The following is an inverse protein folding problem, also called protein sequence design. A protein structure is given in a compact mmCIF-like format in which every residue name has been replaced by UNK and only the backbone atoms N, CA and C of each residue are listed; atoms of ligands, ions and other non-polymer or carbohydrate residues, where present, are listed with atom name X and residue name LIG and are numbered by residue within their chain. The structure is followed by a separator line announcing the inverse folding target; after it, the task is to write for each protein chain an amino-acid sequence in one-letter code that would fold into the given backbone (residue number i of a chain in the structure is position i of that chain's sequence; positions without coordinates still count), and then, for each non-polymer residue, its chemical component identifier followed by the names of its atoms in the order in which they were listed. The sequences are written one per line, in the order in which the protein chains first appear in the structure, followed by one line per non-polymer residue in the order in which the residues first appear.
data_IF_808654931184
#
_entry.id   IF_808654931184
#
_cell.length_a   1.000
_cell.length_b   1.000
_cell.length_c   1.000
_cell.angle_alpha   90.00
_cell.angle_beta   90.00
_cell.angle_gamma   90.00
#
_symmetry.space_group_name_H-M   'P 1'
#
loop_
_entity.id
_entity.type
_entity.pdbx_description
1 polymer ?
#
# COMPACT_ATOMS: atom_id res chain seq x y z
N UNK A 1 -9.80 -23.24 -28.76
CA UNK A 1 -8.77 -23.83 -28.07
C UNK A 1 -8.25 -23.63 -27.21
N UNK A 2 -8.26 -23.62 -25.64
CA UNK A 2 -7.88 -23.06 -24.87
C UNK A 2 -6.44 -23.96 -24.11
N UNK A 3 -5.01 -23.16 -24.98
CA UNK A 3 -3.61 -23.53 -24.61
C UNK A 3 -3.46 -23.75 -23.33
N UNK A 4 -4.00 -23.82 -22.06
CA UNK A 4 -3.87 -23.91 -20.57
C UNK A 4 -2.08 -23.89 -19.97
N UNK A 5 -1.43 -23.34 -21.29
CA UNK A 5 -0.02 -23.44 -20.85
C UNK A 5 0.22 -23.11 -19.20
N UNK A 6 0.59 -23.73 -18.46
CA UNK A 6 1.01 -23.14 -17.21
C UNK A 6 1.49 -22.29 -17.04
N UNK A 7 1.73 -21.29 -16.08
CA UNK A 7 2.59 -20.12 -16.07
C UNK A 7 3.22 -20.58 -14.84
N UNK A 8 4.94 -20.15 -15.46
CA UNK A 8 6.31 -20.71 -14.99
C UNK A 8 5.97 -19.93 -13.68
N UNK A 9 6.68 -20.73 -12.13
CA UNK A 9 6.50 -20.22 -10.99
C UNK A 9 7.82 -20.48 -10.95
N UNK A 10 8.60 -19.45 -10.60
CA UNK A 10 9.86 -19.26 -9.95
C UNK A 10 10.24 -18.91 -8.52
N UNK A 11 11.25 -19.58 -7.67
CA UNK A 11 11.49 -19.01 -6.03
C UNK A 11 12.68 -18.66 -6.10
N UNK A 12 13.13 -17.55 -5.58
CA UNK A 12 14.28 -16.57 -5.63
C UNK A 12 15.38 -17.75 -4.89
N UNK A 13 16.15 -17.66 -5.36
CA UNK A 13 17.17 -18.60 -4.54
C UNK A 13 17.55 -19.84 -4.64
N UNK A 14 16.49 -20.46 -5.53
CA UNK A 14 16.24 -22.12 -6.34
C UNK A 14 16.49 -21.70 -7.85
N UNK A 15 16.07 -21.25 -8.54
CA UNK A 15 15.31 -21.04 -9.90
C UNK A 15 16.64 -19.98 -10.71
N UNK A 16 17.19 -19.87 -11.14
CA UNK A 16 18.31 -19.12 -12.22
C UNK A 16 17.25 -17.93 -12.98
N UNK A 17 17.16 -17.02 -12.31
CA UNK A 17 16.45 -16.23 -13.45
C UNK A 17 17.36 -15.53 -14.76
N UNK A 18 17.34 -16.08 -15.24
CA UNK A 18 17.69 -15.33 -16.50
C UNK A 18 16.47 -14.36 -16.83
N UNK A 19 17.11 -13.14 -16.91
CA UNK A 19 16.63 -11.86 -16.69
C UNK A 19 16.87 -11.08 -17.42
N UNK A 20 17.69 -11.25 -18.20
CA UNK A 20 18.04 -10.31 -19.44
C UNK A 20 16.63 -9.61 -20.06
N UNK A 21 16.54 -8.25 -20.39
CA UNK A 21 15.60 -7.84 -20.93
C UNK A 21 13.91 -8.03 -20.73
N UNK A 22 13.99 -8.63 -19.66
CA UNK A 22 12.47 -8.85 -19.01
C UNK A 22 11.83 -7.65 -18.31
N UNK A 23 11.09 -7.28 -17.83
CA UNK A 23 10.35 -6.59 -17.00
C UNK A 23 9.67 -6.82 -15.67
N UNK A 24 10.37 -6.18 -14.87
CA UNK A 24 9.97 -6.89 -13.09
C UNK A 24 8.70 -5.94 -12.75
N UNK A 25 7.78 -6.93 -12.38
CA UNK A 25 6.84 -6.07 -11.46
C UNK A 25 6.89 -6.09 -10.22
N UNK A 26 7.27 -5.26 -9.70
CA UNK A 26 7.51 -5.47 -8.21
C UNK A 26 6.76 -5.60 -6.79
N UNK A 27 6.94 -6.54 -6.16
CA UNK A 27 5.93 -7.37 -4.96
C UNK A 27 4.80 -6.21 -4.26
N UNK A 28 3.39 -6.57 -4.90
CA UNK A 28 2.30 -5.84 -4.75
C UNK A 28 1.38 -5.87 -3.43
N UNK A 29 1.06 -4.47 -3.18
CA UNK A 29 -0.36 -4.65 -2.64
C UNK A 29 -1.78 -5.44 -3.08
N UNK A 30 -3.10 -5.46 -2.68
CA UNK A 30 -3.91 -6.81 -3.32
C UNK A 30 -4.53 -6.60 -4.64
N UNK A 31 -4.57 -5.18 -4.70
CA UNK A 31 -5.30 -4.91 -5.89
C UNK A 31 -6.50 -5.24 -6.65
N UNK A 32 -6.90 -5.81 -7.72
CA UNK A 32 -7.97 -7.11 -8.11
C UNK A 32 -7.05 -7.66 -9.70
N UNK A 33 -7.69 -8.75 -10.02
CA UNK A 33 -7.67 -9.43 -11.36
C UNK A 33 -7.72 -8.20 -12.25
N UNK A 34 -9.27 -7.39 -12.35
CA UNK A 34 -8.78 -6.68 -13.91
C UNK A 34 -7.97 -5.66 -14.01
N UNK A 35 -6.98 -5.09 -12.64
CA UNK A 35 -6.34 -4.22 -13.17
C UNK A 35 -4.48 -5.22 -12.96
N UNK A 36 -4.77 -6.27 -12.77
CA UNK A 36 -3.34 -7.15 -13.06
C UNK A 36 -3.35 -7.48 -14.80
N UNK A 37 -5.18 -8.07 -15.27
CA UNK A 37 -5.68 -8.17 -16.27
C UNK A 37 -4.56 -6.91 -17.23
N UNK A 38 -5.53 -5.52 -17.10
CA UNK A 38 -5.04 -4.62 -17.77
C UNK A 38 -3.51 -4.29 -17.95
N UNK A 39 -2.29 -4.64 -16.87
CA UNK A 39 -1.24 -4.12 -16.20
C UNK A 39 -0.53 -4.67 -17.56
N UNK A 40 -0.20 -6.55 -17.08
CA UNK A 40 0.08 -7.66 -17.89
C UNK A 40 -0.36 -7.06 -19.36
N UNK A 41 -1.36 -6.92 -19.66
CA UNK A 41 -1.63 -6.45 -21.06
C UNK A 41 -0.73 -5.34 -21.87
N UNK A 42 -1.14 -4.58 -20.76
CA UNK A 42 -0.03 -2.97 -21.40
C UNK A 42 1.03 -3.13 -21.40
N UNK A 43 1.80 -4.28 -20.73
CA UNK A 43 4.00 -4.16 -20.38
C UNK A 43 4.16 -5.22 -21.52
N UNK A 44 2.94 -6.19 -21.97
CA UNK A 44 3.38 -7.69 -22.89
C UNK A 44 3.36 -6.72 -24.39
N UNK A 45 2.05 -6.10 -24.57
CA UNK A 45 1.65 -5.79 -26.13
C UNK A 45 2.57 -4.48 -26.07
N UNK A 46 2.88 -3.49 -25.65
CA UNK A 46 4.03 -2.57 -25.52
C UNK A 46 5.36 -2.42 -25.53
N UNK A 47 6.05 -3.57 -25.30
CA UNK A 47 7.00 -4.12 -25.30
C UNK A 47 7.83 -5.57 -25.81
N UNK A 48 6.94 -5.90 -25.99
CA UNK A 48 7.30 -7.38 -26.73
C UNK A 48 8.73 -8.14 -25.66
N UNK A 49 8.13 -7.94 -24.17
CA UNK A 49 9.36 -8.68 -23.40
C UNK A 49 8.24 -9.44 -22.07
N UNK A 50 9.22 -10.05 -21.91
CA UNK A 50 8.95 -11.20 -20.85
C UNK A 50 8.52 -10.77 -19.47
N UNK A 51 7.08 -10.91 -18.88
CA UNK A 51 6.56 -9.75 -17.79
C UNK A 51 7.24 -10.86 -16.57
N UNK A 52 7.78 -10.71 -15.56
CA UNK A 52 7.86 -11.32 -14.17
C UNK A 52 7.55 -10.68 -13.03
N UNK A 53 6.17 -11.18 -12.44
CA UNK A 53 5.48 -10.89 -11.48
C UNK A 53 6.16 -11.21 -10.36
N UNK A 54 6.51 -10.04 -9.48
CA UNK A 54 6.93 -10.31 -7.81
C UNK A 54 5.72 -10.98 -7.42
N UNK A 55 5.57 -12.40 -6.25
CA UNK A 55 4.37 -12.59 -5.41
C UNK A 55 5.42 -12.30 -4.14
N UNK A 56 4.66 -11.75 -3.16
CA UNK A 56 5.52 -11.55 -1.83
C UNK A 56 4.83 -12.61 -1.17
N UNK A 57 5.93 -13.52 -0.14
CA UNK A 57 6.27 -14.62 0.75
C UNK A 57 4.73 -13.95 1.38
N UNK A 58 4.96 -13.23 2.19
CA UNK A 58 4.07 -12.27 3.45
C UNK A 58 2.83 -11.94 2.73
N UNK A 59 1.54 -11.78 3.87
CA UNK A 59 0.30 -11.70 3.78
C UNK A 59 0.53 -10.28 3.78
N UNK A 60 1.04 -9.82 4.24
CA UNK A 60 1.63 -7.93 4.85
C UNK A 60 2.38 -7.43 4.04
N UNK A 61 2.09 -5.98 3.98
CA UNK A 61 3.53 -5.37 3.40
C UNK A 61 4.25 -4.36 4.42
N UNK A 62 5.74 -4.85 4.83
CA UNK A 62 6.56 -4.59 6.02
C UNK A 62 6.57 -2.95 6.41
N UNK A 63 6.27 -2.63 7.60
CA UNK A 63 5.62 -1.55 8.18
C UNK A 63 4.25 -1.13 8.03
N UNK A 64 3.16 -1.95 7.86
CA UNK A 64 2.05 -1.52 7.64
C UNK A 64 1.14 -2.25 7.86
N UNK A 65 1.71 -3.62 8.78
CA UNK A 65 1.12 -4.39 9.46
C UNK A 65 0.01 -4.77 9.88
N UNK A 66 -1.08 -5.80 9.44
CA UNK A 66 -2.21 -4.97 10.27
C UNK A 66 -3.38 -4.24 9.30
N UNK A 67 -2.59 -3.78 8.62
CA UNK A 67 -3.32 -2.64 7.92
C UNK A 67 -4.54 -3.21 6.72
N UNK A 68 -5.64 -3.50 6.11
CA UNK A 68 -6.11 -4.08 5.92
C UNK A 68 -6.43 -3.51 4.19
N UNK A 69 -6.06 -2.27 4.16
CA UNK A 69 -5.68 -1.71 3.17
C UNK A 69 -4.21 -2.11 2.44
N UNK A 70 -3.57 -2.61 2.65
CA UNK A 70 -2.18 -2.52 2.65
C UNK A 70 -1.78 -4.68 2.43
N UNK A 71 -2.98 -5.68 2.47
CA UNK A 71 -2.19 -6.63 2.01
C UNK A 71 -1.59 -6.70 0.73
N UNK A 72 -0.77 -7.76 0.41
CA UNK A 72 -0.05 -8.03 -0.25
C UNK A 72 -1.22 -9.11 -1.71
N UNK A 73 -0.56 -8.81 -2.38
CA UNK A 73 -1.19 -9.72 -3.68
C UNK A 73 -1.24 -11.01 -3.68
N UNK A 74 -2.31 -12.03 -3.20
CA UNK A 74 -2.26 -13.43 -3.13
C UNK A 74 -2.25 -13.98 -5.07
N UNK A 75 -1.21 -15.33 -4.95
CA UNK A 75 -0.92 -15.42 -5.91
C UNK A 75 -2.14 -16.07 -6.96
N UNK A 76 -3.08 -16.52 -6.03
CA UNK A 76 -4.62 -16.63 -6.55
C UNK A 76 -5.03 -15.48 -7.27
N UNK A 77 -5.38 -14.62 -6.61
CA UNK A 77 -5.88 -13.09 -7.68
C UNK A 77 -5.32 -12.28 -8.61
N UNK A 78 -3.63 -13.22 -8.68
CA UNK A 78 -3.01 -13.08 -9.83
C UNK A 78 -3.05 -14.04 -10.73
N UNK A 79 -3.40 -14.92 -10.42
CA UNK A 79 -3.91 -16.03 -11.70
C UNK A 79 -4.88 -15.66 -12.35
N UNK A 80 -6.06 -15.26 -11.11
CA UNK A 80 -7.47 -15.22 -11.83
C UNK A 80 -7.69 -14.10 -12.71
N UNK A 81 -6.54 -12.98 -12.61
CA UNK A 81 -5.96 -11.96 -13.87
C UNK A 81 -5.47 -12.08 -14.58
N UNK A 82 -4.32 -13.19 -14.27
CA UNK A 82 -3.05 -13.63 -15.11
C UNK A 82 -3.82 -14.38 -16.90
N UNK A 83 -4.99 -15.64 -15.70
CA UNK A 83 -5.96 -16.01 -17.15
C UNK A 83 -6.84 -15.45 -17.61
N UNK A 84 -6.47 -14.22 -18.16
CA UNK A 84 -7.55 -12.79 -18.79
C UNK A 84 -6.60 -12.55 -19.49
N UNK A 85 -5.56 -12.86 -19.36
CA UNK A 85 -3.89 -12.41 -20.46
C UNK A 85 -4.05 -13.20 -21.68
N UNK A 86 -4.28 -12.94 -22.87
CA UNK A 86 -3.69 -13.64 -24.13
C UNK A 86 -2.02 -14.11 -24.35
N UNK A 87 -1.89 -15.30 -24.06
CA UNK A 87 -0.44 -15.62 -24.16
C UNK A 87 0.17 -15.28 -22.34
N UNK A 88 -0.83 -15.48 -22.19
CA UNK A 88 -0.04 -15.44 -20.43
C UNK A 88 1.03 -16.61 -20.43
N UNK A 89 0.66 -17.35 -20.29
CA UNK A 89 1.48 -18.82 -20.32
C UNK A 89 3.33 -18.65 -20.68
N UNK A 90 3.03 -18.15 -22.30
CA UNK A 90 4.16 -17.94 -22.57
C UNK A 90 5.39 -16.37 -22.30
N UNK A 91 4.03 -15.78 -22.20
CA UNK A 91 5.07 -14.31 -21.31
C UNK A 91 5.33 -13.70 -20.45
N UNK A 92 4.72 -14.72 -19.49
CA UNK A 92 4.90 -14.76 -17.78
C UNK A 92 5.39 -15.02 -17.13
N UNK A 93 5.88 -15.08 -16.02
CA UNK A 93 6.81 -15.87 -15.16
C UNK A 93 6.14 -14.98 -13.93
N UNK A 94 5.68 -15.62 -12.84
CA UNK A 94 5.77 -15.42 -11.58
C UNK A 94 7.10 -15.63 -10.51
N UNK A 95 7.57 -15.07 -9.63
CA UNK A 95 8.51 -15.20 -8.62
C UNK A 95 8.14 -14.87 -7.32
N UNK A 96 8.31 -15.68 -6.63
CA UNK A 96 8.42 -15.91 -5.33
C UNK A 96 8.98 -15.30 -4.14
N UNK A 97 9.56 -14.45 -3.99
CA UNK A 97 10.36 -14.19 -2.78
C UNK A 97 9.95 -13.44 -1.28
N UNK A 98 10.29 -13.45 -0.06
CA UNK A 98 9.90 -12.05 0.92
C UNK A 98 10.79 -11.14 0.65
N UNK A 99 10.26 -9.99 1.35
CA UNK A 99 10.16 -8.32 0.90
C UNK A 99 11.48 -7.84 1.40
N UNK A 100 11.94 -8.74 2.24
CA UNK A 100 13.65 -8.23 2.47
C UNK A 100 14.79 -8.75 1.28
N UNK A 101 14.25 -9.32 0.38
CA UNK A 101 14.89 -9.58 -1.42
C UNK A 101 14.98 -8.84 -1.51
N UNK A 102 13.40 -8.16 -1.82
CA UNK A 102 13.56 -6.90 -3.17
C UNK A 102 15.04 -5.95 -3.77
N UNK A 103 15.10 -5.35 -2.86
CA UNK A 103 16.80 -5.37 -3.50
C UNK A 103 17.49 -6.10 -3.68
N UNK A 104 18.00 -6.97 -3.02
CA UNK A 104 18.83 -8.17 -3.48
C UNK A 104 18.59 -8.90 -5.62
N UNK A 105 17.26 -8.70 -5.38
CA UNK A 105 16.43 -9.42 -6.69
C UNK A 105 16.45 -8.69 -7.71
N UNK A 106 16.51 -6.68 -7.56
CA UNK A 106 16.44 -6.14 -8.33
C UNK A 106 18.11 -5.73 -8.86
N UNK A 107 19.11 -5.78 -7.93
CA UNK A 107 20.54 -6.06 -8.08
C UNK A 107 21.01 -6.94 -8.91
N UNK A 108 20.65 -8.25 -8.92
CA UNK A 108 21.41 -9.14 -9.42
C UNK A 108 20.66 -9.26 -10.60
N UNK A 109 19.25 -9.32 -10.79
CA UNK A 109 18.09 -9.34 -11.76
C UNK A 109 18.27 -8.93 -13.50
N UNK A 110 19.56 -8.39 -13.70
CA UNK A 110 19.77 -7.50 -14.69
C UNK A 110 18.70 -6.78 -15.26
N UNK A 111 17.33 -6.01 -14.90
CA UNK A 111 15.73 -6.05 -15.39
C UNK A 111 16.11 -4.84 -16.34
N UNK A 112 15.44 -4.47 -17.37
CA UNK A 112 15.36 -4.01 -18.63
C UNK A 112 13.96 -2.62 -17.88
N UNK A 113 13.08 -2.96 -16.79
CA UNK A 113 12.52 -2.33 -16.30
C UNK A 113 11.72 -2.81 -14.86
N UNK A 114 11.84 -1.70 -14.23
CA UNK A 114 11.15 -2.39 -13.16
C UNK A 114 9.33 -1.12 -12.79
N UNK A 115 8.66 -1.99 -12.63
CA UNK A 115 7.15 -1.48 -12.32
C UNK A 115 6.64 -1.71 -10.75
N UNK A 116 6.54 -0.60 -9.79
CA UNK A 116 6.10 -0.67 -8.45
C UNK A 116 4.37 0.10 -8.74
N UNK A 117 3.36 -0.64 -7.89
CA UNK A 117 2.45 -0.16 -7.87
C UNK A 117 2.12 0.20 -6.23
N UNK A 118 1.41 2.03 -6.47
CA UNK A 118 1.30 2.50 -5.68
C UNK A 118 0.77 1.94 -4.02
N UNK A 119 1.47 2.19 -3.07
CA UNK A 119 0.93 1.32 -1.48
C UNK A 119 1.52 0.02 -1.29
N UNK A 120 3.06 -0.64 -2.17
CA UNK A 120 3.20 -1.73 -1.87
C UNK A 120 4.55 -1.49 -1.10
N UNK A 121 4.53 -0.59 -0.62
CA UNK A 121 6.01 -0.43 0.39
C UNK A 121 5.10 0.57 1.41
N UNK A 122 6.21 0.24 2.58
CA UNK A 122 5.81 1.61 3.97
C UNK A 122 6.87 2.74 3.39
N UNK A 123 5.97 3.96 3.83
CA UNK A 123 6.73 5.54 3.61
C UNK A 123 7.16 5.39 1.84
N UNK A 124 7.38 6.83 1.58
CA UNK A 124 7.60 6.91 0.13
C UNK A 124 9.06 6.00 -0.52
N UNK A 125 8.85 5.68 -1.55
CA UNK A 125 9.71 4.63 -2.18
C UNK A 125 10.80 4.98 -2.44
N UNK A 126 11.12 6.51 -2.47
CA UNK A 126 12.52 6.91 -2.88
C UNK A 126 13.50 6.85 -1.46
N UNK A 127 12.76 7.06 -0.30
CA UNK A 127 14.07 6.38 1.01
C UNK A 127 14.34 5.19 0.87
N UNK A 128 13.93 4.69 0.19
CA UNK A 128 14.20 2.53 0.28
C UNK A 128 15.03 2.02 0.04
N UNK A 129 15.77 1.19 -0.10
CA UNK A 129 17.22 0.53 -0.62
C UNK A 129 16.75 0.02 -2.48
N UNK A 130 15.77 -0.54 -2.18
CA UNK A 130 15.22 -0.63 -3.72
C UNK A 130 14.77 0.03 -5.00
N UNK A 131 14.73 1.49 -4.46
CA UNK A 131 15.20 3.04 -5.05
C UNK A 131 16.72 3.06 -5.36
N UNK A 132 17.23 2.65 -3.95
CA UNK A 132 18.67 3.29 -4.37
C UNK A 132 19.45 1.99 -5.02
N UNK A 133 18.81 0.91 -5.33
CA UNK A 133 19.69 -0.22 -6.05
C UNK A 133 18.99 0.06 -7.82
N UNK A 134 18.15 0.47 -8.03
CA UNK A 134 17.69 1.08 -9.21
C UNK A 134 18.15 2.17 -9.81
N UNK A 135 18.39 3.01 -8.94
CA UNK A 135 19.11 3.76 -8.89
C UNK A 135 20.83 3.76 -9.57
N UNK A 136 21.57 3.33 -8.78
CA UNK A 136 22.39 2.69 -9.03
C UNK A 136 22.74 1.68 -10.35
N UNK A 137 21.64 0.86 -10.81
CA UNK A 137 22.09 0.25 -11.70
C UNK A 137 21.39 1.11 -12.64
N UNK A 138 21.06 2.12 -12.37
CA UNK A 138 20.32 3.28 -13.80
C UNK A 138 19.08 1.92 -14.40
N UNK A 139 18.53 1.12 -13.77
CA UNK A 139 17.37 0.49 -14.34
C UNK A 139 16.39 1.62 -14.17
N UNK A 140 15.54 1.86 -15.86
CA UNK A 140 14.24 2.25 -16.00
C UNK A 140 12.94 1.77 -14.73
N UNK A 141 12.65 2.47 -13.95
CA UNK A 141 11.67 2.08 -13.01
C UNK A 141 9.98 3.38 -12.95
N UNK A 142 9.06 3.15 -13.21
CA UNK A 142 7.70 3.92 -12.72
C UNK A 142 6.71 2.89 -11.82
N UNK A 143 6.45 3.80 -10.86
CA UNK A 143 5.02 3.75 -9.95
C UNK A 143 4.06 3.88 -10.67
N UNK A 144 2.94 2.87 -10.75
CA UNK A 144 1.74 2.81 -11.45
C UNK A 144 0.27 2.94 -10.58
N UNK A 145 -1.00 3.26 -10.29
CA UNK A 145 -2.02 3.05 -9.98
C UNK A 145 -2.21 1.78 -9.47
N UNK A 146 -2.69 1.31 -8.37
CA UNK A 146 -3.71 -0.05 -7.94
C UNK A 146 -4.52 -0.15 -8.03
N UNK A 147 -5.37 0.64 -9.09
CA UNK A 147 -6.35 0.74 -9.76
C UNK A 147 -6.66 0.86 -10.69
N UNK A 148 -7.71 0.49 -11.86
CA UNK A 148 -7.67 0.83 -13.65
C UNK A 148 -8.10 2.19 -13.45
N UNK A 149 -9.40 2.59 -12.47
CA UNK A 149 -10.25 3.83 -12.68
C UNK A 149 -10.35 4.45 -11.12
N UNK A 150 -10.91 5.46 -10.94
CA UNK A 150 -11.69 6.28 -9.84
C UNK A 150 -12.82 5.52 -9.38
N UNK A 151 -13.89 4.80 -9.53
CA UNK A 151 -14.66 3.79 -9.45
C UNK A 151 -14.30 2.72 -8.75
N UNK A 152 -13.31 1.91 -9.07
CA UNK A 152 -12.65 0.35 -8.45
C UNK A 152 -12.18 1.37 -7.00
N UNK A 153 -11.51 2.27 -7.49
CA UNK A 153 -10.89 2.79 -6.14
C UNK A 153 -11.74 3.37 -4.90
N UNK A 154 -12.90 4.07 -5.24
CA UNK A 154 -13.99 4.43 -4.25
C UNK A 154 -14.59 3.08 -3.90
N UNK A 155 -15.13 2.21 -4.61
CA UNK A 155 -15.60 0.40 -4.35
C UNK A 155 -14.39 -0.02 -3.52
N UNK A 156 -12.79 0.06 -3.54
CA UNK A 156 -12.24 -0.61 -2.80
C UNK A 156 -11.99 0.08 -1.47
N UNK A 157 -12.16 1.46 -1.24
CA UNK A 157 -12.76 2.32 -0.06
C UNK A 157 -13.69 1.59 1.26
N UNK A 158 -15.05 2.01 0.05
CA UNK A 158 -16.03 1.24 1.08
C UNK A 158 -15.93 -0.33 1.33
N UNK A 159 -15.36 -1.24 0.34
CA UNK A 159 -14.93 -2.90 0.85
C UNK A 159 -14.19 -2.79 2.20
N UNK A 160 -12.96 -1.93 2.21
CA UNK A 160 -12.34 -1.89 3.62
C UNK A 160 -12.76 -1.37 4.74
N UNK A 161 -13.32 0.05 4.48
CA UNK A 161 -14.12 0.71 6.02
C UNK A 161 -14.91 -0.09 6.28
N UNK A 162 -16.27 -1.10 5.71
CA UNK A 162 -16.85 -1.55 6.15
C UNK A 162 -16.97 -2.45 6.49
N UNK A 163 -15.36 -3.44 6.37
CA UNK A 163 -15.08 -4.30 6.82
C UNK A 163 -14.00 -4.06 8.36
N UNK A 164 -13.60 -2.98 8.32
CA UNK A 164 -12.67 -2.67 9.69
C UNK A 164 -13.48 -2.85 11.27
N UNK A 165 -13.14 -3.50 11.92
CA UNK A 165 -13.88 -3.92 13.21
C UNK A 165 -13.99 -3.01 13.98
N UNK A 166 -14.70 -3.38 15.29
CA UNK A 166 -14.99 -1.84 16.06
C UNK A 166 -13.63 -1.30 16.97
N UNK A 167 -13.17 -0.17 17.69
CA UNK A 167 -12.70 -0.04 18.48
C UNK A 167 -12.69 -1.07 19.38
N UNK A 168 -11.00 -0.90 20.41
CA UNK A 168 -11.31 -1.68 21.47
C UNK A 168 -11.94 -1.12 22.97
N UNK A 169 -12.04 0.13 22.55
CA UNK A 169 -13.15 1.22 23.72
C UNK A 169 -14.16 2.04 23.21
N UNK A 170 -15.43 1.48 23.81
CA UNK A 170 -16.63 2.55 23.51
C UNK A 170 -16.67 3.88 24.18
N UNK A 171 -17.18 4.87 23.44
CA UNK A 171 -17.48 5.96 23.64
C UNK A 171 -18.35 6.21 25.48
N UNK A 172 -17.73 6.77 26.12
CA UNK A 172 -18.26 7.02 27.51
C UNK A 172 -17.65 5.93 28.61
N UNK A 173 -16.45 4.94 27.93
CA UNK A 173 -15.78 3.99 28.86
C UNK A 173 -14.61 4.61 29.43
N UNK A 174 -14.55 3.95 30.37
CA UNK A 174 -13.11 4.29 31.48
C UNK A 174 -11.88 3.45 31.09
N UNK A 175 -11.16 4.77 31.33
CA UNK A 175 -9.60 3.30 30.27
C UNK A 175 -8.20 4.10 30.89
N UNK A 176 -7.50 3.24 30.96
CA UNK A 176 -5.96 3.76 31.16
C UNK A 176 -5.32 4.12 30.23
N UNK A 177 -4.19 5.05 30.44
CA UNK A 177 -2.95 5.72 29.40
C UNK A 177 -2.64 4.44 28.59
N UNK A 178 -2.55 3.31 28.46
CA UNK A 178 -1.95 2.19 27.49
C UNK A 178 -3.10 1.93 26.85
N UNK A 179 -4.31 1.24 27.74
CA UNK A 179 -5.66 1.10 26.34
C UNK A 179 -6.23 2.87 25.57
N UNK A 180 -5.56 3.74 25.63
CA UNK A 180 -5.79 5.03 24.83
C UNK A 180 -4.92 4.73 23.95
N UNK A 181 -3.52 5.14 24.34
CA UNK A 181 -2.53 3.84 23.03
C UNK A 181 -2.83 2.97 22.50
N UNK A 182 -3.84 2.03 22.90
CA UNK A 182 -3.74 0.77 21.87
C UNK A 182 -4.92 1.28 20.98
N UNK A 183 -6.04 2.10 21.56
CA UNK A 183 -6.89 2.75 20.35
C UNK A 183 -6.25 3.42 18.96
N UNK A 184 -4.83 4.57 19.98
CA UNK A 184 -4.70 5.26 18.92
C UNK A 184 -4.02 4.24 18.06
N UNK A 185 -3.08 3.10 18.06
CA UNK A 185 -2.62 2.48 17.16
C UNK A 185 -3.82 1.32 16.19
N UNK A 186 -4.69 1.38 16.71
CA UNK A 186 -5.87 0.60 16.58
C UNK A 186 -6.58 1.62 15.27
N UNK A 187 -6.62 3.29 15.55
CA UNK A 187 -7.10 3.72 14.18
C UNK A 187 -5.86 4.26 13.50
N UNK A 188 -4.48 4.29 13.98
CA UNK A 188 -3.70 4.46 12.90
C UNK A 188 -3.92 4.04 11.67
N UNK A 189 -3.72 2.40 11.57
CA UNK A 189 -4.02 1.50 10.76
C UNK A 189 -5.22 1.45 9.84
N UNK A 190 -6.29 2.24 9.80
CA UNK A 190 -7.33 2.55 9.10
C UNK A 190 -6.91 3.57 8.06
N UNK A 191 -6.02 4.15 8.32
CA UNK A 191 -5.01 5.24 7.22
C UNK A 191 -4.74 4.81 5.91
N UNK A 192 -5.15 5.39 4.86
CA UNK A 192 -4.92 4.83 3.42
C UNK A 192 -3.77 5.92 3.68
N UNK A 193 -2.78 6.46 4.41
CA UNK A 193 -1.55 6.87 3.90
C UNK A 193 -0.60 6.40 4.11
N UNK A 194 0.14 5.28 3.13
CA UNK A 194 1.04 4.35 3.33
C UNK A 194 2.67 4.88 3.61
N UNK A 195 2.55 6.02 3.51
CA UNK A 195 3.86 7.13 3.89
C UNK A 195 3.74 7.33 5.43
N UNK A 196 2.57 8.23 6.09
CA UNK A 196 2.57 7.97 7.22
C UNK A 196 1.09 7.47 8.31
N UNK A 197 1.24 6.50 9.35
CA UNK A 197 -0.12 6.00 9.65
C UNK A 197 -0.18 6.77 10.93
N UNK A 198 -0.43 7.76 10.91
CA UNK A 198 -0.78 8.37 12.38
C UNK A 198 -2.59 8.84 13.04
N UNK A 199 -2.51 8.11 13.77
CA UNK A 199 -3.91 7.45 14.97
C UNK A 199 -4.31 8.94 15.95
N UNK A 200 -5.18 9.07 16.46
CA UNK A 200 -5.60 10.24 17.68
C UNK A 200 -6.88 9.92 18.31
N UNK A 201 -6.76 9.93 19.30
CA UNK A 201 -7.71 9.15 20.85
C UNK A 201 -8.20 10.71 21.53
N UNK A 202 -9.23 10.86 21.41
CA UNK A 202 -9.72 12.18 22.63
C UNK A 202 -10.42 11.60 23.89
N UNK A 203 -10.19 11.91 25.14
CA UNK A 203 -10.26 11.82 26.40
C UNK A 203 -11.09 12.45 27.11
N UNK A 204 -11.79 12.15 28.09
CA UNK A 204 -12.11 13.05 28.73
C UNK A 204 -12.25 12.79 30.39
N UNK A 205 -11.56 13.04 31.71
CA UNK A 205 -12.08 12.70 32.80
C UNK A 205 -11.54 11.01 33.08
N UNK A 206 -10.45 10.54 32.34
CA UNK A 206 -10.25 9.39 32.15
C UNK A 206 -11.23 8.35 31.08
N UNK A 207 -12.64 9.23 30.36
CA UNK A 207 -13.22 8.24 30.00
C UNK A 207 -13.02 8.77 28.12
N UNK A 208 -13.00 7.48 27.44
CA UNK A 208 -12.77 7.60 25.95
C UNK A 208 -14.28 8.65 25.24
N UNK A 209 -13.75 8.89 24.10
CA UNK A 209 -14.86 9.72 23.47
C UNK A 209 -14.95 9.86 22.18
N UNK A 210 -13.69 10.13 21.36
CA UNK A 210 -13.85 9.25 20.31
C UNK A 210 -12.38 9.49 19.36
N UNK A 211 -11.65 8.87 18.22
CA UNK A 211 -11.06 8.21 17.98
C UNK A 211 -11.07 8.66 16.31
N UNK A 212 -9.51 9.43 15.42
CA UNK A 212 -10.21 9.70 13.93
C UNK A 212 -7.82 8.97 13.80
N UNK A 213 -8.21 9.21 12.39
CA UNK A 213 -7.08 8.79 11.45
C UNK A 213 -6.61 9.82 10.95
N UNK A 214 -5.28 10.47 10.24
CA UNK A 214 -4.55 10.56 9.11
C UNK A 214 -5.63 10.54 7.54
N UNK A 215 -6.23 11.33 7.10
CA UNK A 215 -6.85 10.82 6.10
C UNK A 215 -6.47 11.07 4.64
N UNK A 216 -6.20 10.23 3.85
CA UNK A 216 -6.45 11.06 2.35
C UNK A 216 -7.09 11.80 1.46
N UNK A 217 -6.89 12.89 1.07
CA UNK A 217 -7.66 13.82 0.65
C UNK A 217 -8.12 14.03 -1.23
N UNK A 218 -8.54 13.92 -1.77
CA UNK A 218 -10.25 13.92 -1.61
C UNK A 218 -11.06 13.10 -1.17
N UNK A 219 -10.20 11.97 -1.25
CA UNK A 219 -11.01 10.63 -0.99
C UNK A 219 -9.60 9.64 -0.40
N UNK A 220 -9.70 8.25 0.34
CA UNK A 220 -8.94 7.47 1.14
C UNK A 220 -8.10 6.70 0.10
N UNK A 221 -8.41 6.25 -0.91
CA UNK A 221 -7.68 5.78 -2.18
C UNK A 221 -7.05 6.49 -3.11
N UNK A 222 -7.25 7.98 -2.97
CA UNK A 222 -6.62 9.00 -4.32
C UNK A 222 -5.09 8.58 -4.18
N UNK A 223 -4.11 8.46 -2.75
CA UNK A 223 -2.91 8.45 -3.45
C UNK A 223 -2.39 7.01 -3.73
N UNK A 224 -3.28 6.13 -3.70
CA UNK A 224 -3.09 4.84 -4.32
C UNK A 224 -3.58 4.67 -5.66
N UNK A 225 -4.49 5.46 -5.96
CA UNK A 225 -5.13 5.83 -7.23
C UNK A 225 -4.28 6.31 -8.48
N UNK A 226 -3.66 7.82 -7.76
CA UNK A 226 -2.87 8.35 -8.00
C UNK A 226 -1.45 8.90 -8.06
N UNK A 227 -0.71 8.29 -7.27
CA UNK A 227 0.97 7.71 -6.32
C UNK A 227 0.39 9.43 -5.43
N UNK A 228 0.92 9.27 -4.31
CA UNK A 228 1.36 10.11 -3.53
C UNK A 228 2.25 11.32 -3.75
N UNK A 229 1.96 12.58 -3.36
CA UNK A 229 2.92 13.73 -3.92
C UNK A 229 4.56 13.55 -3.43
N UNK A 230 5.01 12.86 -2.15
CA UNK A 230 5.86 12.73 -1.55
C UNK A 230 6.55 11.25 -2.84
N UNK A 231 6.07 10.68 -3.69
CA UNK A 231 6.83 9.83 -4.60
C UNK A 231 6.78 10.59 -5.73
N UNK A 232 5.93 11.07 -6.21
CA UNK A 232 5.65 12.10 -7.68
C UNK A 232 7.12 13.24 -7.62
N UNK A 233 7.49 13.17 -6.13
CA UNK A 233 8.54 14.71 -6.09
C UNK A 233 9.23 14.43 -4.56
N UNK A 234 10.90 14.36 -5.07
CA UNK A 234 11.56 13.24 -4.16
C UNK A 234 12.32 14.17 -3.60
N UNK A 235 11.15 14.75 -2.54
CA UNK A 235 11.57 15.19 -0.92
C UNK A 235 12.17 14.49 -0.07
N UNK A 236 12.53 15.35 0.71
CA UNK A 236 13.12 14.53 2.34
C UNK A 236 11.59 14.49 2.61
N UNK A 237 11.45 13.82 4.32
CA UNK A 237 10.50 13.08 4.90
C UNK A 237 9.80 14.25 5.66
N UNK A 238 10.34 15.36 6.13
CA UNK A 238 9.62 16.51 6.96
C UNK A 238 9.30 17.41 5.71
N UNK A 239 9.29 17.17 4.49
CA UNK A 239 8.78 18.33 3.81
C UNK A 239 7.32 18.29 3.88
N UNK A 240 6.79 19.38 4.53
CA UNK A 240 5.12 19.53 4.51
C UNK A 240 4.39 20.20 3.47
N UNK A 241 5.11 20.54 2.43
CA UNK A 241 4.71 21.09 1.08
C UNK A 241 4.36 20.10 0.07
N UNK A 242 4.19 18.61 0.42
CA UNK A 242 4.10 17.35 -0.03
C UNK A 242 3.57 16.64 0.55
N UNK A 243 1.98 16.75 0.70
CA UNK A 243 1.51 16.14 1.59
C UNK A 243 -0.05 16.01 1.23
N UNK A 244 -0.79 14.53 1.11
CA UNK A 244 -1.74 14.48 0.17
C UNK A 244 -3.01 13.80 1.64
N UNK A 245 -2.95 14.40 3.25
CA UNK A 245 -3.18 13.92 3.31
C UNK A 245 -3.78 15.03 5.06
N UNK A 246 -5.25 15.06 5.39
CA UNK A 246 -5.73 15.62 6.57
C UNK A 246 -5.23 14.96 7.92
N UNK A 247 -4.11 15.86 8.57
CA UNK A 247 -3.70 15.32 9.67
C UNK A 247 -5.12 14.76 10.33
N UNK A 248 -4.27 13.87 11.69
CA UNK A 248 -5.47 12.61 12.64
C UNK A 248 -5.77 14.18 13.29
N UNK A 249 -4.89 14.93 14.48
CA UNK A 249 -5.59 16.00 15.31
C UNK A 249 -6.76 16.74 14.39
N UNK A 250 -6.73 16.92 13.08
CA UNK A 250 -7.34 17.85 12.64
C UNK A 250 -8.68 17.42 12.10
N UNK A 251 -8.87 15.68 11.59
CA UNK A 251 -10.10 15.40 11.66
C UNK A 251 -10.58 14.62 12.82
N UNK A 252 -9.92 14.72 13.87
CA UNK A 252 -10.45 14.14 15.39
C UNK A 252 -11.19 15.46 15.98
N UNK A 253 -10.89 17.00 15.50
CA UNK A 253 -11.50 18.22 15.96
C UNK A 253 -12.63 18.67 15.09
N UNK A 254 -12.64 17.96 13.83
CA UNK A 254 -13.29 17.76 12.51
C UNK A 254 -14.93 16.54 13.16
N UNK A 255 -14.31 15.92 13.18
CA UNK A 255 -15.18 14.39 13.98
C UNK A 255 -15.87 15.09 15.44
N UNK A 256 -15.14 15.68 16.04
CA UNK A 256 -15.73 16.33 17.49
C UNK A 256 -16.61 17.07 17.35
N UNK A 257 -16.53 18.52 15.85
CA UNK A 257 -17.15 19.30 15.54
C UNK A 257 -18.89 18.51 15.33
N UNK A 258 -18.76 17.61 14.56
CA UNK A 258 -19.66 17.05 13.80
C UNK A 258 -20.44 16.23 15.10
N UNK A 259 -20.26 15.87 15.86
CA UNK A 259 -20.63 15.33 17.14
C UNK A 259 -21.44 16.16 18.05
N UNK A 260 -20.71 17.49 18.52
CA UNK A 260 -21.19 18.47 18.78
C UNK A 260 -20.31 18.16 20.21
N UNK A 261 -19.26 17.69 20.31
CA UNK A 261 -18.50 17.40 21.19
C UNK A 261 -17.58 18.71 21.61
N UNK A 262 -17.69 19.04 23.26
CA UNK A 262 -17.04 20.42 23.83
C UNK A 262 -15.34 19.43 23.99
N UNK A 263 -14.62 19.63 23.57
CA UNK A 263 -13.42 19.99 23.73
C UNK A 263 -12.48 20.51 24.89
N UNK A 264 -12.99 21.55 25.47
CA UNK A 264 -12.38 21.81 26.75
C UNK A 264 -12.31 21.23 28.01
N UNK A 265 -11.18 20.70 28.28
CA UNK A 265 -10.74 20.21 29.45
C UNK A 265 -10.59 18.53 29.18
N UNK A 266 -10.28 18.29 27.39
CA UNK A 266 -10.43 16.97 26.90
C UNK A 266 -8.69 16.72 26.74
N UNK A 267 -8.24 15.53 27.03
CA UNK A 267 -6.71 14.93 26.58
C UNK A 267 -7.05 14.38 25.37
N UNK A 268 -5.36 14.83 24.56
CA UNK A 268 -5.76 13.99 23.20
C UNK A 268 -4.15 13.10 23.18
N UNK A 269 -4.53 12.22 22.89
CA UNK A 269 -3.64 10.98 22.74
C UNK A 269 -3.35 10.64 21.54
N UNK A 270 -2.07 10.25 21.11
CA UNK A 270 -1.50 10.49 19.88
C UNK A 270 0.06 9.88 19.35
N UNK A 271 0.00 8.71 18.45
CA UNK A 271 1.35 8.63 17.65
C UNK A 271 2.31 9.15 17.33
N UNK A 272 2.28 10.36 16.97
CA UNK A 272 2.82 11.49 16.71
C UNK A 272 2.66 12.91 17.22
N UNK A 273 4.33 13.61 17.66
CA UNK A 273 3.86 14.92 17.60
C UNK A 273 3.14 15.37 17.21
N UNK A 274 2.31 16.21 17.41
CA UNK A 274 1.57 17.61 16.38
C UNK A 274 2.40 18.15 15.59
N UNK A 275 2.10 19.08 14.65
CA UNK A 275 2.63 19.90 14.07
C UNK A 275 1.94 21.27 14.35
#
# INVERSE_FOLDING_TARGET
MNNNGKITELIWGKNEISSSGKILVLGSREISSRRVTQLTTQLASNTNKEVVWGCLEEDYIAGLEKSPQFKTLSTEELLLGLAKVDKAADEVRLLHYSQEKASEIINLGNWSAVIGINGSWHRAFHYRDEYRVLKKKRIPHKLVSAFVDESEAREYEKKIVNAQPPLSLSPGQEADEKQFFQVVEEVSRRSFDHTWQTGAALAKNGKFLLAAHNRVVPFETFALLRGASKEKHPTPPQDLNHYDTNHAEVELVLEAGKQKINLAGCSLYINLMPC
#
